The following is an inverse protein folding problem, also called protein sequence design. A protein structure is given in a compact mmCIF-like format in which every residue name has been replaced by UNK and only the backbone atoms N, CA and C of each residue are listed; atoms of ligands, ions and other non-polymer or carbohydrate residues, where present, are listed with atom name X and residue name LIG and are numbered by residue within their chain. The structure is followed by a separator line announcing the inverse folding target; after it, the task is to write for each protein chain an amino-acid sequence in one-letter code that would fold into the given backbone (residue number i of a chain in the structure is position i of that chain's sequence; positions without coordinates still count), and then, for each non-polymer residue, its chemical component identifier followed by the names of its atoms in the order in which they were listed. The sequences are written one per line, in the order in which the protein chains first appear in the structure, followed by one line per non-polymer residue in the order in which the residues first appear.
data_IF_729537391125
#
_entry.id   IF_729537391125
#
_cell.length_a   1.000
_cell.length_b   1.000
_cell.length_c   1.000
_cell.angle_alpha   90.00
_cell.angle_beta   90.00
_cell.angle_gamma   90.00
#
_symmetry.space_group_name_H-M   'P 1'
#
loop_
_entity.id
_entity.type
_entity.pdbx_description
1 polymer ?
#
# COMPACT_ATOMS: atom_id res chain seq x y z
N UNK A 1 0.20 10.74 -33.48
CA UNK A 1 0.00 11.45 -32.22
C UNK A 1 -1.45 10.72 -31.65
N UNK A 2 -1.34 10.06 -30.38
CA UNK A 2 -2.04 10.41 -29.00
C UNK A 2 -3.75 10.68 -29.49
N UNK A 3 -4.40 9.83 -28.94
CA UNK A 3 -5.26 9.73 -28.09
C UNK A 3 -5.92 7.85 -27.71
N UNK A 4 -5.60 7.21 -26.31
CA UNK A 4 -6.51 6.12 -25.95
C UNK A 4 -7.12 6.97 -25.19
N UNK A 5 -8.49 6.57 -25.00
CA UNK A 5 -9.64 7.19 -24.13
C UNK A 5 -9.07 7.06 -23.01
N UNK A 6 -9.86 7.73 -21.95
CA UNK A 6 -9.84 7.79 -20.51
C UNK A 6 -11.21 7.03 -20.17
N UNK A 7 -11.37 5.68 -18.83
CA UNK A 7 -12.10 5.85 -18.28
C UNK A 7 -13.59 5.45 -18.74
N UNK A 8 -13.89 4.30 -17.63
CA UNK A 8 -14.98 3.60 -17.33
C UNK A 8 -15.75 2.18 -17.87
N UNK A 9 -16.19 1.49 -17.32
CA UNK A 9 -16.09 1.22 -15.39
C UNK A 9 -16.57 -0.09 -15.51
N UNK A 10 -15.93 -0.84 -14.42
CA UNK A 10 -16.80 -2.57 -14.26
C UNK A 10 -16.16 -2.76 -12.67
N UNK A 11 -16.45 -2.25 -11.38
CA UNK A 11 -15.40 -2.78 -10.61
C UNK A 11 -15.47 -4.18 -10.20
N UNK A 12 -14.00 -4.76 -10.78
CA UNK A 12 -13.55 -6.05 -9.73
C UNK A 12 -13.13 -5.65 -8.40
N UNK A 13 -13.56 -4.53 -7.49
CA UNK A 13 -13.51 -3.82 -6.67
C UNK A 13 -14.05 -4.49 -4.96
N UNK A 14 -15.01 -5.69 -5.30
CA UNK A 14 -15.16 -6.59 -4.48
C UNK A 14 -14.36 -7.71 -3.88
N UNK A 15 -14.70 -7.68 -2.60
CA UNK A 15 -13.52 -9.37 -1.96
C UNK A 15 -12.11 -9.15 -1.95
N UNK A 16 -11.68 -7.91 -1.50
CA UNK A 16 -10.64 -8.09 -0.06
C UNK A 16 -10.66 -6.67 0.25
N UNK A 17 -12.25 -6.47 1.33
CA UNK A 17 -11.87 -5.98 2.75
C UNK A 17 -13.29 -5.58 3.26
N UNK A 18 -13.69 -7.19 3.85
CA UNK A 18 -15.29 -7.10 4.37
C UNK A 18 -15.35 -6.59 5.17
N UNK A 19 -16.18 -5.70 5.76
CA UNK A 19 -16.96 -5.21 6.89
C UNK A 19 -16.60 -4.08 7.61
N UNK A 20 -17.68 -2.87 7.09
CA UNK A 20 -18.07 -1.38 7.18
C UNK A 20 -17.94 -1.06 8.99
N UNK A 21 -18.32 -0.43 9.40
CA UNK A 21 -18.46 0.22 10.50
C UNK A 21 -19.56 0.98 11.01
N UNK A 22 -20.57 -0.32 11.52
CA UNK A 22 -22.04 0.42 11.66
C UNK A 22 -23.00 -0.47 12.65
N UNK A 23 -22.29 -0.83 13.53
CA UNK A 23 -23.39 -1.45 14.72
C UNK A 23 -22.86 -0.61 16.26
N UNK A 24 -23.43 0.41 16.19
CA UNK A 24 -23.55 1.04 17.60
C UNK A 24 -22.75 2.05 17.91
N UNK A 25 -22.79 3.05 17.04
CA UNK A 25 -22.56 4.48 17.34
C UNK A 25 -24.00 4.90 18.30
N UNK A 26 -24.35 4.32 19.15
CA UNK A 26 -26.05 4.95 19.99
C UNK A 26 -25.62 4.19 21.63
N UNK A 27 -24.47 3.76 21.85
CA UNK A 27 -24.43 3.36 23.68
C UNK A 27 -23.36 4.05 24.04
N UNK A 28 -22.65 5.76 23.59
CA UNK A 28 -22.26 6.24 23.88
C UNK A 28 -22.31 7.42 24.62
N UNK A 29 -23.46 7.79 24.20
CA UNK A 29 -24.05 9.48 24.83
C UNK A 29 -24.87 9.46 26.12
N UNK A 30 -25.33 8.16 26.68
CA UNK A 30 -26.28 7.97 27.77
C UNK A 30 -25.30 7.23 29.04
N UNK A 31 -24.12 7.53 29.16
CA UNK A 31 -23.39 6.83 30.17
C UNK A 31 -22.31 7.72 30.72
N UNK A 32 -22.17 9.15 30.06
CA UNK A 32 -21.69 10.02 30.56
C UNK A 32 -22.64 10.88 31.89
N UNK A 33 -23.46 10.65 31.90
CA UNK A 33 -24.42 11.01 33.21
C UNK A 33 -24.33 9.98 34.32
N UNK A 34 -23.82 9.14 34.07
CA UNK A 34 -23.68 7.87 35.41
C UNK A 34 -22.44 8.14 36.09
N UNK A 35 -21.36 8.62 35.39
CA UNK A 35 -19.92 8.51 36.11
C UNK A 35 -19.88 9.58 36.98
N UNK A 36 -20.56 10.17 37.72
CA UNK A 36 -20.80 11.89 38.16
C UNK A 36 -21.44 10.97 39.92
N UNK A 37 -22.18 10.08 39.90
CA UNK A 37 -22.68 9.20 40.92
C UNK A 37 -22.45 8.97 41.63
N UNK A 38 -21.07 7.78 40.58
CA UNK A 38 -20.37 6.81 41.48
C UNK A 38 -18.64 6.62 41.94
N UNK A 39 -18.57 8.18 41.80
CA UNK A 39 -17.04 8.17 42.26
C UNK A 39 -16.08 7.92 41.45
N UNK A 40 -16.08 7.46 40.20
CA UNK A 40 -14.83 6.14 39.71
C UNK A 40 -14.22 7.44 39.05
N UNK A 41 -13.11 7.58 39.33
CA UNK A 41 -11.86 8.19 38.44
C UNK A 41 -11.29 7.80 37.63
N UNK A 42 -12.33 7.98 36.03
CA UNK A 42 -11.73 7.42 34.95
C UNK A 42 -10.62 8.20 34.77
N UNK A 43 -9.25 7.35 35.33
CA UNK A 43 -7.73 7.22 34.97
C UNK A 43 -7.72 6.40 33.89
N UNK A 44 -8.33 6.85 32.50
CA UNK A 44 -8.16 6.31 31.15
C UNK A 44 -9.01 6.44 30.24
N UNK A 45 -8.70 8.21 29.90
CA UNK A 45 -9.55 8.86 28.76
C UNK A 45 -7.78 8.71 27.54
N UNK A 46 -7.97 7.31 27.11
CA UNK A 46 -6.79 6.96 26.12
C UNK A 46 -6.83 7.86 25.27
N UNK A 47 -6.77 9.07 24.76
CA UNK A 47 -7.18 9.48 23.23
C UNK A 47 -6.11 8.69 22.18
N UNK A 48 -7.18 7.93 21.57
CA UNK A 48 -6.73 7.17 20.66
C UNK A 48 -6.00 8.06 19.58
N UNK A 49 -4.82 8.56 19.88
CA UNK A 49 -4.33 8.33 18.79
C UNK A 49 -4.65 7.35 17.64
N UNK A 50 -5.26 7.69 16.77
CA UNK A 50 -4.93 6.95 15.76
C UNK A 50 -3.89 7.16 14.98
N UNK A 51 -2.96 5.84 14.87
CA UNK A 51 -1.61 5.78 14.59
C UNK A 51 -1.71 5.86 12.90
N UNK A 52 -1.17 7.16 12.92
CA UNK A 52 -1.24 7.81 11.68
C UNK A 52 -1.08 6.85 10.59
N UNK A 53 -2.18 6.46 9.71
CA UNK A 53 -1.97 5.08 8.69
C UNK A 53 -1.15 5.34 7.52
N UNK A 54 -0.55 4.23 7.35
CA UNK A 54 0.26 4.33 6.08
C UNK A 54 -0.74 4.60 4.94
N UNK A 55 -1.68 4.34 4.89
CA UNK A 55 -2.41 4.95 3.68
C UNK A 55 -2.54 6.53 3.36
N UNK A 56 -2.64 7.11 4.75
CA UNK A 56 -2.70 8.51 4.62
C UNK A 56 -1.08 8.65 4.21
N UNK A 57 -0.33 8.81 4.86
CA UNK A 57 1.47 8.84 4.55
C UNK A 57 1.32 8.99 2.46
N UNK A 58 1.27 7.66 2.41
CA UNK A 58 1.93 7.12 1.26
C UNK A 58 0.63 7.66 0.44
N UNK A 59 -0.83 8.02 0.46
CA UNK A 59 -1.63 8.35 -0.72
C UNK A 59 -1.27 8.95 -1.90
N UNK A 60 -0.46 9.71 -1.96
CA UNK A 60 0.28 10.94 -2.83
C UNK A 60 1.46 10.72 -3.61
N UNK A 61 2.17 9.90 -2.69
CA UNK A 61 3.53 9.14 -3.12
C UNK A 61 3.40 8.05 -3.85
N UNK A 62 4.23 8.66 -5.67
CA UNK A 62 4.97 7.87 -6.34
C UNK A 62 5.92 7.65 -6.39
N UNK A 63 6.20 5.75 -6.07
CA UNK A 63 7.53 5.31 -6.72
C UNK A 63 7.79 4.46 -7.54
N UNK A 64 8.82 4.66 -8.21
CA UNK A 64 9.28 4.12 -9.72
C UNK A 64 9.27 2.79 -9.41
N UNK A 65 9.17 1.77 -10.82
CA UNK A 65 8.91 0.42 -10.73
C UNK A 65 10.04 -0.11 -9.72
N UNK A 66 9.61 -1.56 -9.56
CA UNK A 66 10.48 -1.82 -8.40
C UNK A 66 10.57 -1.61 -6.80
N UNK A 67 9.74 -0.52 -6.49
CA UNK A 67 9.50 0.59 -5.64
C UNK A 67 8.26 0.27 -4.67
N UNK A 68 8.05 0.54 -3.82
CA UNK A 68 6.84 0.73 -2.65
C UNK A 68 6.96 2.12 -1.49
N UNK A 69 6.08 2.64 -1.11
CA UNK A 69 6.20 3.46 0.04
C UNK A 69 5.90 2.80 0.85
N UNK A 70 6.87 2.94 1.94
CA UNK A 70 6.96 2.66 3.40
C UNK A 70 6.82 4.35 4.26
N UNK A 71 6.65 4.49 5.29
CA UNK A 71 6.60 5.29 6.48
C UNK A 71 7.70 5.14 7.44
N UNK A 72 8.54 5.98 7.52
CA UNK A 72 9.62 6.24 8.57
C UNK A 72 8.83 6.54 10.07
N UNK A 73 10.29 5.95 10.73
CA UNK A 73 9.48 6.33 12.30
C UNK A 73 9.16 7.97 12.59
N UNK A 74 9.52 8.70 11.71
CA UNK A 74 9.21 10.04 11.53
C UNK A 74 7.98 10.19 11.22
N UNK A 75 7.07 9.29 10.58
CA UNK A 75 5.64 9.67 9.83
C UNK A 75 5.98 10.14 8.47
N UNK A 76 7.11 10.11 7.94
CA UNK A 76 7.31 10.50 6.53
C UNK A 76 7.29 9.17 5.46
N UNK A 77 6.73 9.82 4.20
CA UNK A 77 7.17 8.73 3.41
C UNK A 77 8.19 8.40 2.60
N UNK A 78 8.82 7.28 2.71
CA UNK A 78 9.65 7.06 1.59
C UNK A 78 9.25 5.72 0.50
N UNK A 79 10.62 5.43 -0.35
CA UNK A 79 10.57 4.87 -1.16
C UNK A 79 11.15 3.47 -1.36
N UNK A 80 11.45 2.72 -0.82
CA UNK A 80 12.00 1.47 -0.69
C UNK A 80 12.13 0.40 -1.98
N UNK A 81 13.06 -0.68 -2.18
CA UNK A 81 13.05 -1.86 -3.20
C UNK A 81 11.45 -2.42 -2.74
N UNK A 82 10.94 -3.13 -3.57
CA UNK A 82 9.59 -4.08 -2.84
C UNK A 82 10.63 -5.31 -2.85
N UNK A 83 9.72 -5.20 -1.48
CA UNK A 83 10.35 -7.05 -0.38
C UNK A 83 10.12 -7.98 -1.33
N UNK A 84 9.18 -8.22 -1.80
CA UNK A 84 8.37 -9.57 -2.47
C UNK A 84 7.42 -9.32 -3.67
N UNK A 85 7.90 -9.45 -4.94
CA UNK A 85 6.64 -9.60 -6.03
C UNK A 85 5.84 -10.86 -6.01
N UNK A 86 4.65 -10.63 -6.61
CA UNK A 86 3.55 -11.46 -6.94
C UNK A 86 4.26 -12.38 -8.17
N UNK A 87 4.22 -13.78 -7.41
CA UNK A 87 4.82 -15.22 -8.14
C UNK A 87 4.05 -15.01 -10.14
N UNK A 88 3.38 -14.28 -10.24
CA UNK A 88 2.76 -14.24 -11.58
C UNK A 88 4.02 -14.49 -12.66
N UNK A 89 4.10 -15.78 -13.83
CA UNK A 89 4.63 -16.03 -14.69
C UNK A 89 4.30 -15.53 -16.08
N UNK A 90 5.20 -14.29 -16.12
CA UNK A 90 5.06 -13.61 -17.51
C UNK A 90 6.79 -13.15 -17.45
N UNK A 91 7.48 -13.72 -18.28
CA UNK A 91 8.67 -14.00 -18.51
C UNK A 91 9.26 -12.59 -19.13
N UNK A 92 10.05 -12.44 -19.01
CA UNK A 92 11.44 -10.86 -19.46
C UNK A 92 12.47 -10.99 -19.55
N UNK A 93 13.05 -10.88 -20.49
CA UNK A 93 14.49 -10.46 -20.96
C UNK A 93 14.53 -9.10 -20.51
N UNK A 94 15.70 -9.09 -19.77
CA UNK A 94 16.45 -7.63 -19.39
C UNK A 94 17.31 -7.15 -20.47
N UNK A 95 18.12 -6.27 -20.64
CA UNK A 95 18.70 -5.16 -21.22
C UNK A 95 19.93 -5.53 -20.36
N UNK A 96 20.28 -6.21 -19.48
CA UNK A 96 21.50 -6.86 -18.96
C UNK A 96 21.60 -8.42 -19.71
N UNK A 97 20.71 -9.15 -20.16
CA UNK A 97 20.99 -10.43 -20.49
C UNK A 97 20.27 -11.32 -19.70
N UNK A 98 19.72 -11.39 -18.62
CA UNK A 98 19.15 -11.51 -17.47
C UNK A 98 17.75 -11.97 -17.50
N UNK A 99 17.05 -13.27 -17.35
CA UNK A 99 15.76 -13.69 -17.80
C UNK A 99 15.37 -13.56 -15.95
N UNK A 100 13.67 -12.75 -16.01
CA UNK A 100 13.26 -12.59 -14.84
C UNK A 100 12.08 -12.91 -14.79
N UNK A 101 11.26 -13.15 -13.61
CA UNK A 101 9.92 -14.53 -14.05
C UNK A 101 8.88 -13.00 -14.31
N UNK A 102 8.99 -11.87 -13.98
CA UNK A 102 8.07 -10.95 -14.59
C UNK A 102 8.85 -9.42 -14.16
N UNK A 103 8.05 -8.40 -14.87
CA UNK A 103 8.35 -7.27 -14.77
C UNK A 103 8.49 -6.62 -13.21
N UNK A 104 7.87 -6.81 -12.48
CA UNK A 104 8.52 -6.67 -11.16
C UNK A 104 9.64 -6.90 -9.91
N UNK A 105 9.76 -8.42 -10.43
CA UNK A 105 10.90 -8.77 -10.42
C UNK A 105 12.36 -8.19 -11.43
N UNK A 106 12.35 -7.55 -12.53
CA UNK A 106 13.28 -6.85 -13.44
C UNK A 106 13.56 -5.63 -12.53
N UNK A 107 12.22 -4.88 -12.07
CA UNK A 107 12.13 -3.44 -11.73
C UNK A 107 12.83 -3.70 -10.24
N UNK A 108 12.87 -4.86 -9.16
CA UNK A 108 13.28 -4.83 -8.05
C UNK A 108 14.64 -5.06 -8.17
N UNK A 109 15.63 -6.46 -9.10
CA UNK A 109 16.73 -5.94 -8.66
C UNK A 109 17.38 -5.18 -9.31
N UNK A 110 16.76 -4.54 -10.57
CA UNK A 110 17.18 -2.84 -10.93
C UNK A 110 17.16 -1.92 -9.60
N UNK A 111 16.04 -2.04 -8.66
CA UNK A 111 16.43 -1.35 -7.12
C UNK A 111 17.30 -1.99 -6.20
N UNK A 112 17.66 -3.17 -6.17
CA UNK A 112 18.46 -3.57 -5.21
C UNK A 112 20.06 -3.42 -5.78
N UNK A 113 20.06 -3.64 -6.82
CA UNK A 113 21.56 -3.37 -7.22
C UNK A 113 21.64 -2.14 -7.62
N UNK A 114 20.71 -1.03 -7.62
CA UNK A 114 21.49 -0.10 -7.61
C UNK A 114 21.11 0.23 -9.19
N UNK A 115 21.45 -0.69 -10.45
CA UNK A 115 21.78 -0.62 -11.79
C UNK A 115 20.02 -0.16 -12.68
N UNK A 116 20.72 0.34 -13.99
CA UNK A 116 19.47 0.70 -14.91
C UNK A 116 19.53 -0.61 -15.32
N UNK A 117 18.18 -1.44 -15.28
CA UNK A 117 17.70 -2.78 -15.86
C UNK A 117 16.28 -2.15 -16.81
N UNK A 118 15.93 -1.96 -17.64
CA UNK A 118 15.16 -2.43 -19.08
C UNK A 118 14.84 -3.35 -19.00
N UNK A 119 13.65 -4.04 -20.00
CA UNK A 119 13.00 -4.51 -20.39
C UNK A 119 13.44 -4.48 -21.80
N UNK A 120 14.25 -5.43 -22.53
CA UNK A 120 14.79 -5.82 -23.39
C UNK A 120 13.46 -6.25 -24.70
N UNK A 121 12.93 -7.27 -24.12
CA UNK A 121 11.72 -7.85 -24.89
C UNK A 121 11.27 -9.00 -23.88
N UNK A 122 9.93 -9.21 -24.08
CA UNK A 122 8.83 -10.33 -23.45
C UNK A 122 9.60 -11.41 -23.86
N UNK A 123 9.23 -12.74 -22.96
CA UNK A 123 9.55 -13.88 -22.61
C UNK A 123 11.08 -14.10 -22.00
N UNK A 124 11.93 -15.43 -22.25
CA UNK A 124 13.14 -15.60 -21.73
C UNK A 124 14.01 -15.10 -22.91
N UNK A 125 15.28 -14.76 -22.09
CA UNK A 125 16.19 -14.10 -23.31
C UNK A 125 17.11 -15.52 -24.06
N UNK A 126 17.45 -14.87 -25.06
CA UNK A 126 17.64 -16.20 -26.21
C UNK A 126 19.61 -15.92 -26.62
#
# INVERSE_FOLDING_TARGET
MINCPVYQEWDMFKLRNNGTPEIVAKLGKSLLAFALLTGVAASGLRTEEEPVSKSKICANVFCGAGRECAVTEKSEPTCLCIEKCKPHKRPVCGSNGKTYLNHCELHRDACLTGSKIQVDYDGHCK
#
